data_IF_131862402634
#
_entry.id   IF_131862402634
#
_cell.length_a   1.000
_cell.length_b   1.000
_cell.length_c   1.000
_cell.angle_alpha   90.00
_cell.angle_beta   90.00
_cell.angle_gamma   90.00
#
_symmetry.space_group_name_H-M   'P 1'
#
loop_
_entity.id
_entity.type
_entity.pdbx_description
1 polymer ?
#
# COMPACT_ATOMS: atom_id res chain seq x y z
N UNK A 1 -28.98 -1.94 18.69
CA UNK A 1 -29.82 -2.92 17.88
C UNK A 1 -28.47 -2.67 16.34
N UNK A 2 -27.91 -3.62 16.22
CA UNK A 2 -27.39 -4.22 14.71
C UNK A 2 -28.05 -3.38 13.35
N UNK A 3 -28.01 -2.71 12.95
CA UNK A 3 -28.43 -1.88 11.74
C UNK A 3 -28.60 -2.88 10.89
N UNK A 4 -29.49 -3.77 10.32
CA UNK A 4 -29.19 -4.53 9.10
C UNK A 4 -28.55 -3.88 8.16
N UNK A 5 -28.01 -4.11 6.47
CA UNK A 5 -27.36 -3.20 5.70
C UNK A 5 -28.64 -2.94 4.86
N UNK A 6 -28.27 -1.88 4.08
CA UNK A 6 -29.35 -1.27 3.59
C UNK A 6 -29.34 -2.00 2.34
N UNK A 7 -29.73 -2.47 1.16
CA UNK A 7 -29.42 -3.39 -0.24
C UNK A 7 -30.82 -2.87 -1.36
N UNK A 8 -29.89 -1.90 -1.63
CA UNK A 8 -30.43 -1.61 -3.23
C UNK A 8 -29.91 -2.18 -4.52
N UNK A 9 -30.10 -2.12 -5.61
CA UNK A 9 -29.70 -2.72 -6.93
C UNK A 9 -27.90 -2.18 -6.49
N UNK A 10 -27.41 -3.00 -6.86
CA UNK A 10 -25.57 -2.73 -7.08
C UNK A 10 -25.19 -3.00 -8.47
N UNK A 11 -24.20 -2.62 -8.78
CA UNK A 11 -23.55 -3.02 -10.30
C UNK A 11 -22.84 -4.24 -10.29
N UNK A 12 -23.36 -5.06 -11.24
CA UNK A 12 -23.22 -6.66 -11.81
C UNK A 12 -24.05 -7.58 -10.73
N UNK A 13 -25.41 -7.01 -10.81
CA UNK A 13 -26.37 -8.14 -9.74
C UNK A 13 -27.40 -8.81 -10.59
N UNK A 14 -26.93 -8.08 -12.43
CA UNK A 14 -27.86 -9.02 -12.84
C UNK A 14 -26.67 -9.69 -14.45
N UNK A 15 -27.38 -10.57 -14.56
CA UNK A 15 -25.96 -11.87 -15.70
C UNK A 15 -25.73 -11.33 -16.86
N UNK A 16 -25.47 -9.86 -17.55
CA UNK A 16 -24.57 -9.85 -18.74
C UNK A 16 -23.99 -9.20 -18.65
N UNK A 17 -22.43 -9.02 -19.52
CA UNK A 17 -21.33 -9.00 -19.00
C UNK A 17 -21.08 -7.44 -19.45
N UNK A 18 -20.55 -6.71 -18.61
CA UNK A 18 -20.44 -5.24 -18.23
C UNK A 18 -18.44 -4.88 -17.75
N UNK A 19 -18.80 -5.34 -16.21
CA UNK A 19 -16.95 -5.85 -15.94
C UNK A 19 -17.07 -6.85 -14.54
N UNK A 20 -16.56 -7.72 -14.64
CA UNK A 20 -15.93 -8.09 -12.73
C UNK A 20 -16.11 -7.27 -11.99
N UNK A 21 -16.29 -7.63 -10.82
CA UNK A 21 -16.93 -6.42 -9.80
C UNK A 21 -15.72 -5.43 -9.63
N UNK A 22 -15.70 -4.49 -9.72
CA UNK A 22 -14.54 -3.24 -10.53
C UNK A 22 -14.80 -1.96 -10.86
N UNK A 23 -14.91 -2.05 -12.75
CA UNK A 23 -15.05 -0.98 -12.98
C UNK A 23 -16.60 -0.46 -13.36
N UNK A 24 -16.48 0.90 -13.23
CA UNK A 24 -17.61 1.57 -13.38
C UNK A 24 -17.50 2.28 -13.92
N UNK A 25 -18.12 2.82 -15.37
CA UNK A 25 -17.91 3.72 -16.19
C UNK A 25 -19.36 4.77 -15.89
N UNK A 26 -18.53 6.10 -16.12
CA UNK A 26 -19.56 7.64 -15.97
C UNK A 26 -19.34 8.62 -17.01
N UNK A 27 -20.34 9.51 -17.24
CA UNK A 27 -20.07 10.31 -18.47
C UNK A 27 -21.16 11.69 -17.86
N UNK A 28 -20.65 12.85 -18.89
CA UNK A 28 -21.28 14.27 -18.82
C UNK A 28 -22.22 13.99 -19.82
N UNK A 29 -23.39 12.96 -19.89
CA UNK A 29 -24.47 13.56 -21.15
C UNK A 29 -25.61 12.57 -20.25
N UNK A 30 -26.85 12.99 -20.60
CA UNK A 30 -27.64 12.33 -20.43
C UNK A 30 -28.64 12.20 -21.59
N UNK A 31 -28.58 10.49 -21.93
CA UNK A 31 -28.81 10.10 -23.17
C UNK A 31 -30.59 10.30 -22.97
N UNK A 32 -30.90 11.30 -24.08
CA UNK A 32 -32.65 11.04 -24.48
C UNK A 32 -33.74 12.08 -24.01
N UNK A 33 -33.45 13.39 -22.77
CA UNK A 33 -34.55 14.00 -22.50
C UNK A 33 -34.44 15.12 -22.45
N UNK A 34 -34.40 16.37 -22.75
CA UNK A 34 -35.25 17.85 -22.17
C UNK A 34 -34.30 18.33 -21.37
N UNK A 35 -33.89 19.41 -22.50
CA UNK A 35 -33.83 21.32 -21.76
C UNK A 35 -33.85 21.75 -20.83
N UNK A 36 -33.31 23.21 -19.98
CA UNK A 36 -33.83 24.08 -21.43
C UNK A 36 -32.31 24.92 -20.80
N UNK A 37 -31.54 25.50 -21.73
CA UNK A 37 -30.31 26.94 -22.03
C UNK A 37 -29.63 26.81 -20.61
N UNK A 38 -28.51 26.31 -20.15
CA UNK A 38 -26.96 26.97 -19.60
C UNK A 38 -25.82 25.75 -20.39
N UNK A 39 -25.29 25.77 -21.11
CA UNK A 39 -24.12 25.17 -21.49
C UNK A 39 -23.24 25.61 -20.66
N UNK A 40 -22.95 26.64 -19.82
CA UNK A 40 -21.43 27.54 -19.44
C UNK A 40 -21.29 26.92 -17.95
N UNK A 41 -22.14 26.00 -17.38
CA UNK A 41 -22.31 25.60 -15.89
C UNK A 41 -21.70 24.65 -15.59
N UNK A 42 -22.23 23.41 -16.80
CA UNK A 42 -21.52 21.95 -17.27
C UNK A 42 -20.19 22.39 -18.09
N UNK A 43 -20.35 22.62 -18.90
CA UNK A 43 -18.65 23.06 -19.53
C UNK A 43 -17.89 23.80 -18.51
N UNK A 44 -18.00 24.35 -17.51
CA UNK A 44 -17.29 24.95 -16.40
C UNK A 44 -16.05 23.36 -15.83
N UNK A 45 -14.94 23.89 -15.71
CA UNK A 45 -14.20 23.02 -15.39
C UNK A 45 -13.99 22.77 -13.85
N UNK A 46 -14.43 23.93 -13.49
CA UNK A 46 -14.64 23.70 -11.54
C UNK A 46 -15.79 22.59 -11.52
N UNK A 47 -17.06 22.32 -12.13
CA UNK A 47 -18.48 21.88 -11.81
C UNK A 47 -17.57 20.47 -11.93
N UNK A 48 -17.12 19.70 -12.99
CA UNK A 48 -16.77 18.89 -13.83
C UNK A 48 -15.64 18.17 -12.44
N UNK A 49 -14.87 18.66 -12.09
CA UNK A 49 -13.62 18.98 -11.34
C UNK A 49 -14.22 18.14 -9.74
N UNK A 50 -15.27 18.97 -9.55
CA UNK A 50 -16.33 18.56 -8.41
C UNK A 50 -17.08 17.41 -8.24
N UNK A 51 -17.31 16.53 -9.28
CA UNK A 51 -17.98 15.80 -9.84
C UNK A 51 -16.99 14.40 -9.84
N UNK A 52 -15.85 14.78 -10.50
CA UNK A 52 -14.29 13.96 -10.63
C UNK A 52 -14.15 13.72 -8.98
N UNK A 53 -14.10 14.72 -8.62
CA UNK A 53 -13.65 14.77 -6.67
C UNK A 53 -14.46 13.64 -5.85
N UNK A 54 -15.81 13.65 -6.12
CA UNK A 54 -17.34 12.86 -5.72
C UNK A 54 -17.21 11.37 -6.02
N UNK A 55 -16.74 11.10 -7.28
CA UNK A 55 -16.67 9.99 -7.75
C UNK A 55 -15.00 9.52 -6.91
N UNK A 56 -14.02 9.85 -6.96
CA UNK A 56 -12.66 9.97 -6.31
C UNK A 56 -12.84 9.25 -4.81
N UNK A 57 -13.57 10.04 -3.85
CA UNK A 57 -13.86 10.18 -2.55
C UNK A 57 -14.51 8.81 -2.56
N UNK A 58 -15.41 7.73 -3.20
CA UNK A 58 -16.18 6.60 -3.16
C UNK A 58 -15.02 5.36 -3.54
N UNK A 59 -13.92 5.70 -4.35
CA UNK A 59 -12.55 4.83 -4.63
C UNK A 59 -11.87 4.76 -3.16
N UNK A 60 -12.14 5.81 -2.38
CA UNK A 60 -10.89 5.71 -1.64
C UNK A 60 -11.63 5.09 -0.24
N UNK A 61 -12.55 4.24 -0.13
CA UNK A 61 -13.46 3.87 0.72
C UNK A 61 -13.89 2.35 0.15
N UNK A 62 -14.12 2.00 -0.68
CA UNK A 62 -14.63 0.62 -1.70
C UNK A 62 -13.60 0.38 -2.71
N UNK A 63 -13.91 -0.88 -3.06
CA UNK A 63 -13.59 -1.27 -4.33
C UNK A 63 -14.19 -1.40 -5.45
N UNK A 64 -14.25 -0.27 -5.66
CA UNK A 64 -15.14 0.44 -6.85
C UNK A 64 -13.82 1.39 -8.06
N UNK A 65 -13.93 1.24 -9.39
CA UNK A 65 -12.86 1.95 -10.00
C UNK A 65 -14.13 2.33 -11.02
N UNK A 66 -14.42 3.87 -10.90
CA UNK A 66 -14.63 4.65 -12.10
C UNK A 66 -13.97 5.36 -13.10
N UNK A 67 -14.77 5.15 -14.18
CA UNK A 67 -13.87 5.49 -15.60
C UNK A 67 -14.77 6.43 -16.19
N UNK A 68 -14.51 7.83 -16.39
CA UNK A 68 -14.79 8.63 -16.98
C UNK A 68 -14.89 8.48 -18.13
N UNK A 69 -15.54 8.23 -19.18
CA UNK A 69 -15.89 8.58 -20.55
C UNK A 69 -15.90 9.48 -21.49
N UNK A 70 -16.14 10.60 -20.71
CA UNK A 70 -16.43 11.95 -21.49
C UNK A 70 -17.93 12.11 -21.60
N UNK A 71 -18.49 12.11 -22.66
CA UNK A 71 -19.67 12.16 -23.13
C UNK A 71 -20.46 10.85 -24.05
N UNK A 72 -21.73 10.66 -23.94
CA UNK A 72 -22.55 9.75 -24.20
C UNK A 72 -22.29 8.24 -23.16
N UNK A 73 -23.00 7.25 -23.96
CA UNK A 73 -23.58 5.83 -22.85
C UNK A 73 -22.60 6.02 -21.88
N UNK A 74 -23.14 5.66 -20.60
CA UNK A 74 -22.46 5.18 -19.55
C UNK A 74 -23.10 4.35 -18.69
N UNK A 75 -22.52 4.01 -17.81
CA UNK A 75 -23.07 3.37 -16.32
C UNK A 75 -23.76 4.56 -15.55
N UNK A 76 -23.36 5.52 -15.43
CA UNK A 76 -23.56 6.09 -14.67
C UNK A 76 -23.53 7.56 -15.22
N UNK A 77 -24.81 8.49 -16.01
CA UNK A 77 -24.66 9.60 -16.91
C UNK A 77 -24.93 10.59 -15.52
N UNK A 78 -23.96 11.73 -15.85
CA UNK A 78 -24.75 13.20 -14.88
C UNK A 78 -25.19 14.35 -15.41
N UNK A 79 -25.79 14.69 -15.16
CA UNK A 79 -26.48 15.94 -16.17
C UNK A 79 -27.30 16.85 -15.14
N UNK A 80 -27.50 17.69 -15.42
CA UNK A 80 -28.62 19.06 -14.67
C UNK A 80 -30.14 18.76 -15.45
N UNK A 81 -30.66 18.82 -14.04
CA UNK A 81 -32.36 18.77 -14.73
C UNK A 81 -33.10 19.79 -13.97
N UNK A 82 -34.49 20.16 -14.38
CA UNK A 82 -34.98 21.73 -13.69
C UNK A 82 -36.38 20.80 -12.97
N UNK A 83 -35.85 20.18 -11.50
CA UNK A 83 -36.64 19.37 -10.89
C UNK A 83 -37.95 19.76 -9.97
N UNK A 84 -37.88 20.88 -9.90
CA UNK A 84 -38.97 21.63 -8.94
C UNK A 84 -39.27 23.63 -9.14
N UNK A 85 -38.28 23.90 -9.92
CA UNK A 85 -38.07 25.10 -9.76
C UNK A 85 -37.83 25.86 -8.18
N UNK A 86 -37.45 25.82 -7.23
CA UNK A 86 -37.90 26.40 -6.31
C UNK A 86 -37.60 25.34 -5.14
N UNK A 87 -36.72 24.82 -4.73
CA UNK A 87 -35.74 24.76 -3.54
C UNK A 87 -36.11 23.51 -2.55
N UNK A 88 -36.63 22.50 -3.02
CA UNK A 88 -37.26 21.69 -2.62
C UNK A 88 -36.10 20.10 -2.47
N UNK A 89 -35.82 19.52 -3.89
CA UNK A 89 -34.88 18.58 -4.27
C UNK A 89 -33.39 19.68 -5.11
N UNK A 90 -32.52 19.16 -4.17
CA UNK A 90 -31.29 19.88 -5.13
C UNK A 90 -30.33 18.96 -5.76
N UNK A 91 -30.49 17.38 -5.91
CA UNK A 91 -29.87 15.91 -6.98
C UNK A 91 -31.21 15.08 -6.42
N UNK A 92 -31.13 13.98 -7.68
CA UNK A 92 -31.64 13.09 -7.55
C UNK A 92 -31.20 11.94 -7.94
N UNK A 93 -30.87 10.71 -8.06
CA UNK A 93 -29.99 9.34 -8.55
C UNK A 93 -31.50 8.26 -9.11
N UNK A 94 -31.17 7.92 -10.59
CA UNK A 94 -32.39 7.23 -10.95
C UNK A 94 -31.84 5.66 -11.17
N UNK A 95 -32.40 5.27 -11.19
CA UNK A 95 -31.73 3.90 -11.78
C UNK A 95 -32.77 3.49 -12.90
N UNK A 96 -32.30 3.02 -14.35
CA UNK A 96 -33.06 2.53 -15.26
C UNK A 96 -32.57 1.13 -15.37
N UNK A 97 -34.18 0.05 -15.55
CA UNK A 97 -34.20 -0.81 -16.08
C UNK A 97 -34.52 -1.45 -17.53
N UNK A 98 -33.89 -2.37 -17.87
CA UNK A 98 -35.03 -3.41 -19.47
C UNK A 98 -35.27 -4.46 -18.42
N UNK A 99 -36.30 -4.50 -18.21
CA UNK A 99 -37.12 -6.20 -17.56
C UNK A 99 -36.07 -5.72 -16.15
N UNK A 100 -35.35 -7.21 -16.04
CA UNK A 100 -34.91 -7.44 -14.31
C UNK A 100 -33.21 -6.85 -14.82
N UNK A 101 -32.90 -6.09 -16.02
CA UNK A 101 -31.52 -5.94 -16.01
C UNK A 101 -31.19 -4.57 -15.78
N UNK A 102 -29.99 -4.18 -15.25
CA UNK A 102 -29.55 -2.77 -14.88
C UNK A 102 -29.10 -2.00 -16.32
N UNK A 103 -29.96 -1.19 -16.89
CA UNK A 103 -29.52 -0.46 -17.83
C UNK A 103 -28.24 0.52 -17.81
N UNK A 104 -28.95 1.87 -17.30
CA UNK A 104 -27.83 2.63 -16.54
C UNK A 104 -28.05 3.53 -15.29
N UNK A 105 -28.05 4.40 -14.40
CA UNK A 105 -28.20 5.29 -13.45
C UNK A 105 -27.99 6.60 -14.19
N UNK A 106 -28.66 7.47 -13.75
CA UNK A 106 -28.88 9.03 -13.99
C UNK A 106 -28.49 9.70 -12.57
N UNK A 107 -27.67 10.62 -12.49
CA UNK A 107 -27.84 11.78 -11.46
C UNK A 107 -28.11 12.96 -12.17
N UNK A 108 -29.56 13.34 -11.88
CA UNK A 108 -30.04 14.66 -12.21
C UNK A 108 -29.51 15.90 -11.37
N UNK A 109 -28.97 16.79 -11.45
CA UNK A 109 -28.20 18.10 -10.34
C UNK A 109 -29.70 19.40 -10.99
N UNK A 110 -30.09 19.67 -9.72
CA UNK A 110 -31.12 20.69 -9.94
C UNK A 110 -30.60 22.24 -10.38
N UNK A 111 -31.16 22.46 -12.07
CA UNK A 111 -30.70 23.64 -12.51
C UNK A 111 -31.13 25.08 -11.95
N UNK A 112 -32.11 24.59 -10.98
CA UNK A 112 -32.65 26.04 -10.18
C UNK A 112 -31.90 26.75 -9.59
N UNK A 113 -31.12 26.32 -9.01
CA UNK A 113 -30.74 26.23 -7.45
C UNK A 113 -29.43 27.04 -8.03
N UNK A 114 -28.93 27.90 -7.15
CA UNK A 114 -27.57 28.58 -7.13
C UNK A 114 -26.74 28.14 -6.54
N UNK A 115 -25.37 27.32 -6.68
CA UNK A 115 -24.24 26.59 -6.74
C UNK A 115 -23.22 27.44 -6.36
N UNK A 116 -22.51 28.05 -4.74
CA UNK A 116 -21.70 28.59 -4.56
C UNK A 116 -20.42 27.65 -3.70
N UNK A 117 -19.18 27.66 -3.97
CA UNK A 117 -18.33 26.43 -3.37
C UNK A 117 -18.06 26.92 -1.71
N UNK A 118 -18.83 28.07 -1.16
CA UNK A 118 -18.72 27.90 0.36
C UNK A 118 -19.49 28.94 1.14
N UNK A 119 -20.98 28.87 1.14
CA UNK A 119 -22.00 29.10 2.04
C UNK A 119 -22.23 28.63 2.96
N UNK A 120 -22.36 28.75 4.30
CA UNK A 120 -22.91 28.14 5.00
C UNK A 120 -24.54 28.56 4.89
N UNK A 121 -25.21 27.54 4.39
CA UNK A 121 -26.66 27.00 4.31
C UNK A 121 -27.23 27.67 2.75
N UNK A 122 -26.59 26.95 2.08
CA UNK A 122 -26.39 27.30 0.67
C UNK A 122 -25.68 26.93 -0.56
N UNK A 123 -25.84 25.08 -0.09
CA UNK A 123 -25.44 24.52 -1.64
C UNK A 123 -24.26 23.83 -1.74
N UNK A 124 -24.24 22.81 -0.78
CA UNK A 124 -22.75 21.81 -0.34
C UNK A 124 -22.64 20.81 -1.57
N UNK A 125 -22.42 21.62 -2.94
CA UNK A 125 -22.66 20.67 -4.18
C UNK A 125 -21.57 19.48 -4.13
N UNK A 126 -20.44 19.64 -3.86
CA UNK A 126 -19.61 17.98 -3.38
C UNK A 126 -20.18 17.07 -2.59
N UNK A 127 -20.96 17.64 -1.61
CA UNK A 127 -21.76 16.72 -0.46
C UNK A 127 -23.18 16.10 -0.91
N UNK A 128 -23.57 16.51 -1.62
CA UNK A 128 -24.46 16.21 -2.60
C UNK A 128 -24.51 15.31 -3.71
N UNK A 129 -22.91 15.45 -4.09
CA UNK A 129 -22.73 14.56 -5.53
C UNK A 129 -22.24 13.19 -4.75
N UNK A 130 -21.87 13.49 -3.86
CA UNK A 130 -20.98 12.05 -3.08
C UNK A 130 -22.34 11.24 -2.63
N UNK A 131 -23.10 12.18 -2.06
CA UNK A 131 -24.69 11.48 -1.98
C UNK A 131 -25.75 10.74 -2.93
N UNK A 132 -25.80 11.49 -4.14
CA UNK A 132 -26.26 11.17 -5.09
C UNK A 132 -25.45 9.90 -5.48
N UNK A 133 -24.12 9.84 -6.22
CA UNK A 133 -23.29 8.66 -6.25
C UNK A 133 -23.41 7.60 -5.50
N UNK A 134 -23.90 7.90 -4.33
CA UNK A 134 -23.96 6.70 -2.93
C UNK A 134 -25.21 5.96 -3.72
N UNK A 135 -26.39 6.60 -3.91
CA UNK A 135 -28.01 6.04 -4.63
C UNK A 135 -27.49 5.19 -5.67
N UNK A 136 -26.28 5.57 -6.82
CA UNK A 136 -26.15 4.80 -8.13
C UNK A 136 -24.92 3.98 -7.69
N UNK A 137 -24.58 3.67 -6.67
CA UNK A 137 -23.82 2.29 -5.91
C UNK A 137 -24.50 1.21 -5.29
N UNK A 138 -25.84 1.95 -4.85
CA UNK A 138 -26.88 0.97 -4.20
C UNK A 138 -27.09 1.12 -2.33
N UNK A 139 -26.57 2.16 -2.20
CA UNK A 139 -27.11 3.02 -0.68
C UNK A 139 -28.34 3.35 -1.13
N UNK A 140 -28.95 3.00 -0.01
CA UNK A 140 -30.41 3.97 0.70
C UNK A 140 -30.21 4.83 1.86
N UNK A 141 -31.11 6.19 1.83
CA UNK A 141 -31.24 6.80 2.63
C UNK A 141 -31.10 6.50 3.98
N UNK A 142 -30.32 6.90 4.67
CA UNK A 142 -30.09 6.84 6.02
C UNK A 142 -30.67 7.46 7.01
N UNK A 143 -31.27 6.94 8.24
CA UNK A 143 -32.01 7.67 9.37
C UNK A 143 -31.14 8.19 10.43
N UNK A 144 -29.52 8.18 9.61
CA UNK A 144 -28.65 8.67 10.99
C UNK A 144 -27.95 10.07 10.38
N UNK A 145 -28.28 11.25 10.92
CA UNK A 145 -28.06 12.10 10.94
C UNK A 145 -26.26 12.41 10.09
N UNK A 146 -25.57 11.69 11.01
CA UNK A 146 -23.98 12.03 10.67
C UNK A 146 -23.85 11.23 9.54
N UNK A 147 -24.88 10.35 8.67
CA UNK A 147 -24.53 9.69 7.44
C UNK A 147 -24.09 10.50 5.96
N UNK A 148 -23.65 10.26 5.09
CA UNK A 148 -23.63 11.30 3.97
C UNK A 148 -24.57 10.93 3.07
N UNK A 149 -25.24 9.88 3.72
CA UNK A 149 -27.22 9.34 3.02
C UNK A 149 -27.94 9.79 3.67
N UNK A 150 -27.97 10.81 4.81
CA UNK A 150 -28.96 11.31 5.41
C UNK A 150 -29.84 12.09 4.53
N UNK A 151 -30.59 12.28 4.11
CA UNK A 151 -32.20 13.00 3.26
C UNK A 151 -31.87 14.43 3.04
N UNK A 152 -31.44 14.86 4.57
CA UNK A 152 -31.78 16.54 4.40
C UNK A 152 -30.33 17.11 4.37
N UNK A 153 -30.04 17.96 4.06
CA UNK A 153 -29.45 19.00 3.51
C UNK A 153 -28.67 19.60 4.80
N UNK A 154 -28.06 19.12 5.23
CA UNK A 154 -26.92 19.00 6.51
C UNK A 154 -25.34 19.05 6.63
N UNK A 155 -24.76 19.84 6.05
CA UNK A 155 -22.94 19.94 5.43
C UNK A 155 -22.02 19.17 5.94
N UNK A 156 -22.62 17.73 5.68
CA UNK A 156 -21.57 16.46 5.77
C UNK A 156 -21.01 16.07 4.76
N UNK A 157 -19.36 16.40 4.45
CA UNK A 157 -18.72 16.50 3.53
C UNK A 157 -17.82 14.75 3.77
N UNK A 158 -18.25 13.70 4.76
CA UNK A 158 -17.56 12.65 5.25
C UNK A 158 -18.40 11.16 5.48
N UNK A 159 -17.75 10.75 4.91
CA UNK A 159 -18.21 9.13 5.32
C UNK A 159 -18.35 8.89 6.95
N UNK A 160 -19.62 8.54 7.67
CA UNK A 160 -20.00 7.73 8.81
C UNK A 160 -19.25 6.52 8.63
N UNK A 161 -18.93 5.80 9.60
CA UNK A 161 -18.58 4.56 10.00
C UNK A 161 -20.08 3.59 9.35
N UNK A 162 -20.99 3.89 9.82
CA UNK A 162 -22.00 3.21 9.04
C UNK A 162 -22.31 3.35 7.32
N UNK A 163 -21.50 4.45 6.96
CA UNK A 163 -21.62 4.52 5.60
C UNK A 163 -20.04 3.68 4.95
N UNK A 164 -19.30 3.74 5.61
CA UNK A 164 -18.39 2.34 5.59
C UNK A 164 -18.71 1.48 5.18
N UNK A 165 -18.78 1.12 6.49
CA UNK A 165 -19.34 -0.41 6.48
C UNK A 165 -20.75 -0.79 5.63
N UNK A 166 -21.18 0.02 4.60
CA UNK A 166 -22.50 -0.41 4.24
C UNK A 166 -21.76 -0.77 2.60
N UNK A 167 -21.28 0.36 2.12
CA UNK A 167 -20.22 0.26 1.21
C UNK A 167 -19.31 -0.94 0.42
N UNK A 168 -18.48 -0.92 2.02
CA UNK A 168 -17.83 -2.16 1.97
C UNK A 168 -18.24 -3.46 1.84
N UNK A 169 -19.58 -3.49 2.47
CA UNK A 169 -20.40 -4.89 2.34
C UNK A 169 -20.54 -4.95 0.85
N UNK A 170 -21.04 -4.28 0.16
CA UNK A 170 -21.85 -4.40 -1.25
C UNK A 170 -20.21 -4.51 -1.94
N UNK A 171 -18.95 -3.62 -1.99
CA UNK A 171 -18.23 -3.86 -2.60
C UNK A 171 -16.81 -4.11 -2.56
N UNK A 172 -16.73 -4.73 -1.46
CA UNK A 172 -15.31 -4.57 -0.34
C UNK A 172 -15.18 -3.16 -0.02
N UNK A 173 -13.61 -3.23 0.51
CA UNK A 173 -12.93 -2.37 1.23
C UNK A 173 -11.98 -1.90 -0.26
N UNK A 174 -11.53 -0.36 -0.43
CA UNK A 174 -11.13 -0.14 -1.26
C UNK A 174 -9.71 -0.84 -1.76
N UNK A 175 -9.29 -1.11 -2.75
CA UNK A 175 -7.81 -1.62 -2.59
C UNK A 175 -6.40 -0.98 -2.40
N UNK A 176 -5.90 -1.47 -1.46
CA UNK A 176 -5.08 -0.63 -0.66
C UNK A 176 -3.76 0.24 -1.96
N UNK A 177 -3.74 1.26 -2.18
CA UNK A 177 -2.88 1.46 -3.47
C UNK A 177 -1.84 2.28 -3.29
N UNK A 178 -0.68 1.65 -3.35
CA UNK A 178 0.60 2.16 -3.21
C UNK A 178 0.84 3.75 -3.36
N UNK A 179 1.74 4.05 -2.22
CA UNK A 179 1.54 5.54 -1.96
C UNK A 179 3.00 5.62 -2.46
N UNK A 180 3.31 6.68 -3.21
CA UNK A 180 4.79 7.78 -3.11
C UNK A 180 5.19 8.60 -1.42
N UNK A 181 5.87 8.29 -1.08
CA UNK A 181 6.60 8.93 0.27
C UNK A 181 7.86 9.68 0.18
N UNK A 182 7.23 10.78 0.85
CA UNK A 182 9.45 11.75 0.69
C UNK A 182 9.58 13.08 1.53
N UNK A 183 10.45 11.70 2.15
CA UNK A 183 11.20 12.67 3.68
C UNK A 183 11.40 14.17 2.80
N UNK A 184 12.56 14.68 3.87
CA UNK A 184 13.37 15.81 3.61
C UNK A 184 14.60 15.68 3.90
N UNK A 185 15.22 16.94 4.75
CA UNK A 185 16.53 16.84 4.77
C UNK A 185 16.74 16.82 6.38
N UNK A 186 15.58 16.53 7.23
CA UNK A 186 15.86 16.36 8.64
C UNK A 186 14.82 15.42 8.91
N UNK A 187 15.17 14.77 9.91
CA UNK A 187 14.83 14.02 10.90
C UNK A 187 13.15 14.06 10.62
N UNK A 188 12.30 12.76 9.91
CA UNK A 188 10.97 12.62 9.40
C UNK A 188 10.60 11.23 10.29
N UNK A 189 9.02 11.45 10.16
CA UNK A 189 8.60 10.40 10.49
C UNK A 189 7.50 9.48 9.25
N UNK A 190 7.84 8.69 8.39
CA UNK A 190 7.03 8.49 6.60
C UNK A 190 6.49 7.09 7.01
N UNK A 191 5.81 7.06 6.43
CA UNK A 191 4.43 5.91 6.20
C UNK A 191 4.24 5.65 5.49
N UNK A 192 3.88 4.54 4.78
CA UNK A 192 3.35 4.00 3.75
C UNK A 192 2.31 3.53 3.71
N UNK A 193 1.49 2.60 4.22
CA UNK A 193 0.47 2.08 4.43
C UNK A 193 0.20 0.59 3.98
N UNK A 194 -1.08 0.19 3.92
CA UNK A 194 -1.50 -0.95 3.84
C UNK A 194 -1.41 -1.73 2.29
N UNK A 195 -0.51 -0.44 1.37
CA UNK A 195 -0.55 -1.20 -0.17
C UNK A 195 0.89 -1.00 -0.70
N UNK A 196 1.26 -1.57 -1.94
CA UNK A 196 2.73 -1.31 -2.58
C UNK A 196 3.53 0.24 -2.21
N UNK A 197 3.93 0.41 -1.29
CA UNK A 197 4.63 2.02 -0.81
C UNK A 197 6.10 2.20 -1.57
N UNK A 198 6.44 3.16 -1.98
CA UNK A 198 7.90 3.85 -2.02
C UNK A 198 7.92 5.13 -0.82
N UNK A 199 8.88 4.53 -0.60
CA UNK A 199 9.72 5.39 0.90
C UNK A 199 10.60 5.87 0.98
N UNK A 200 11.14 7.37 0.60
CA UNK A 200 12.26 7.84 0.99
C UNK A 200 12.64 8.98 1.97
N UNK A 201 13.88 8.53 2.52
CA UNK A 201 13.93 9.23 4.12
C UNK A 201 14.43 10.40 3.46
N UNK A 202 15.66 10.51 2.43
CA UNK A 202 16.41 11.20 2.18
C UNK A 202 17.92 12.17 2.98
N UNK A 203 17.78 12.99 4.14
CA UNK A 203 19.17 13.24 4.77
C UNK A 203 18.25 13.67 5.86
N UNK A 204 18.67 12.98 6.71
CA UNK A 204 18.02 12.86 8.48
C UNK A 204 18.40 12.04 9.25
N UNK A 205 17.74 11.55 10.14
CA UNK A 205 17.96 10.15 11.26
C UNK A 205 16.27 9.87 11.57
N UNK A 206 15.77 9.22 10.84
CA UNK A 206 14.71 8.89 9.82
C UNK A 206 13.62 7.78 10.41
N UNK A 207 12.34 7.69 10.88
CA UNK A 207 11.66 6.27 10.95
C UNK A 207 10.65 6.17 9.96
N UNK A 208 11.32 4.78 9.29
CA UNK A 208 10.23 4.95 8.33
C UNK A 208 9.78 3.29 8.22
N UNK A 209 8.57 3.48 7.90
CA UNK A 209 7.08 2.28 7.94
C UNK A 209 6.30 1.98 6.48
N UNK A 210 6.41 0.79 6.18
CA UNK A 210 6.21 0.59 4.72
C UNK A 210 4.58 0.13 5.41
N UNK A 211 4.50 -1.00 6.40
CA UNK A 211 3.21 -1.42 6.58
C UNK A 211 2.81 -2.42 6.52
N UNK A 212 1.61 -2.69 5.32
CA UNK A 212 1.67 -3.92 4.65
C UNK A 212 1.69 -3.70 3.43
N UNK A 213 1.96 -4.60 2.14
CA UNK A 213 2.12 -4.70 1.04
C UNK A 213 3.65 -5.10 0.61
N UNK A 214 3.82 -4.58 -0.91
CA UNK A 214 5.05 -4.68 -1.32
C UNK A 214 5.85 -3.51 -1.29
N UNK A 215 6.33 -3.08 -0.54
CA UNK A 215 7.44 -1.99 -0.09
C UNK A 215 8.41 -1.59 -0.77
N UNK A 216 9.10 -0.58 -1.13
CA UNK A 216 10.26 0.00 -1.25
C UNK A 216 10.44 1.14 -0.79
N UNK A 217 11.38 0.61 0.41
CA UNK A 217 11.91 1.85 1.49
C UNK A 217 13.67 2.04 1.10
N UNK A 218 13.65 3.53 1.50
CA UNK A 218 15.26 3.72 1.16
C UNK A 218 15.45 4.82 2.02
N UNK A 219 16.12 4.80 3.35
CA UNK A 219 16.85 5.87 4.06
C UNK A 219 17.26 6.91 3.41
N UNK A 220 18.15 6.49 2.61
CA UNK A 220 19.71 7.38 2.04
C UNK A 220 20.37 7.98 3.03
N UNK A 221 20.30 9.10 3.64
CA UNK A 221 21.76 9.33 4.47
C UNK A 221 21.17 9.59 5.67
N UNK A 222 22.10 9.15 6.96
CA UNK A 222 22.24 9.18 8.29
C UNK A 222 21.29 8.14 9.26
N UNK A 223 21.36 8.24 10.32
CA UNK A 223 21.14 7.25 11.02
C UNK A 223 19.52 6.61 11.40
N UNK A 224 19.37 5.99 10.13
CA UNK A 224 17.77 5.40 9.93
C UNK A 224 17.20 4.73 10.92
N UNK A 225 15.99 4.25 11.07
CA UNK A 225 15.31 3.52 11.60
C UNK A 225 14.00 2.73 10.67
N UNK A 226 14.25 1.62 10.06
CA UNK A 226 13.20 1.26 8.69
C UNK A 226 12.60 0.06 9.19
N UNK A 227 11.44 -0.52 9.05
CA UNK A 227 10.55 -1.03 9.19
C UNK A 227 9.88 -1.57 7.61
N UNK A 228 10.10 -2.75 7.26
CA UNK A 228 9.31 -2.67 6.17
C UNK A 228 7.85 -3.05 6.50
N UNK A 229 7.58 -4.03 6.89
CA UNK A 229 6.34 -4.78 7.60
C UNK A 229 5.67 -6.06 6.98
N UNK A 230 4.39 -6.23 6.69
CA UNK A 230 3.82 -7.43 6.22
C UNK A 230 3.98 -7.07 4.87
N UNK A 231 4.40 -8.02 3.92
CA UNK A 231 5.06 -8.74 2.72
C UNK A 231 6.23 -8.39 2.55
N UNK A 232 6.58 -8.92 1.19
CA UNK A 232 8.10 -8.88 0.54
C UNK A 232 8.90 -8.21 0.21
N UNK A 233 8.99 -7.41 0.98
CA UNK A 233 9.62 -5.63 1.54
C UNK A 233 10.95 -5.87 0.25
N UNK A 234 11.78 -4.44 -0.11
CA UNK A 234 12.72 -4.43 -0.71
C UNK A 234 13.07 -3.45 0.17
N UNK A 235 14.27 -3.31 0.93
CA UNK A 235 14.93 -2.23 1.91
C UNK A 235 16.13 -2.20 1.86
N UNK A 236 16.34 -0.19 1.77
CA UNK A 236 17.92 0.18 2.27
C UNK A 236 18.06 1.10 3.03
N UNK A 237 18.77 0.67 3.80
CA UNK A 237 19.26 1.61 5.03
C UNK A 237 19.87 3.17 4.03
N UNK A 238 21.17 2.61 3.60
CA UNK A 238 21.60 3.67 2.89
C UNK A 238 23.10 4.05 3.52
N UNK A 239 23.30 5.66 4.14
CA UNK A 239 24.29 5.74 4.30
C UNK A 239 24.09 5.96 5.89
N UNK A 240 25.43 5.48 6.39
CA UNK A 240 25.67 5.96 8.13
C UNK A 240 25.44 4.69 9.06
N UNK A 241 25.08 4.94 10.51
CA UNK A 241 24.53 3.75 10.90
C UNK A 241 23.35 3.14 11.17
N UNK A 242 22.26 2.69 10.17
CA UNK A 242 21.15 2.50 10.32
C UNK A 242 20.52 0.99 11.10
N UNK A 243 19.46 1.16 11.28
CA UNK A 243 18.70 -0.07 11.93
C UNK A 243 17.70 -0.36 10.98
N UNK A 244 17.96 -1.87 10.50
CA UNK A 244 16.94 -2.10 9.10
C UNK A 244 16.36 -3.25 9.62
N UNK A 245 15.08 -3.60 9.54
CA UNK A 245 14.05 -4.50 9.40
C UNK A 245 13.16 -5.33 8.57
N UNK A 246 12.76 -6.10 7.70
CA UNK A 246 12.42 -6.49 6.63
C UNK A 246 10.88 -6.75 7.20
N UNK A 247 10.88 -7.51 8.61
CA UNK A 247 9.68 -7.99 9.37
C UNK A 247 9.09 -9.21 8.62
N UNK A 248 8.12 -8.99 8.01
CA UNK A 248 7.17 -10.22 7.98
C UNK A 248 7.21 -10.62 6.38
N UNK A 249 7.40 -11.46 5.59
CA UNK A 249 7.58 -11.56 4.56
C UNK A 249 8.86 -12.20 4.07
N UNK A 250 8.95 -12.78 2.71
CA UNK A 250 10.18 -13.42 2.48
C UNK A 250 11.30 -11.32 1.71
N UNK A 251 11.75 -10.91 2.12
CA UNK A 251 12.19 -9.52 2.16
C UNK A 251 13.70 -9.45 1.60
N UNK A 252 14.09 -8.78 1.15
CA UNK A 252 15.25 -8.24 0.93
C UNK A 252 15.79 -6.92 1.20
N UNK A 253 16.39 -7.29 2.24
CA UNK A 253 16.95 -6.10 3.13
C UNK A 253 18.79 -5.83 3.01
N UNK A 254 18.81 -4.62 2.81
CA UNK A 254 20.52 -3.89 2.90
C UNK A 254 20.48 -2.68 3.87
N UNK A 255 22.04 -2.95 4.33
CA UNK A 255 22.17 -2.54 5.28
C UNK A 255 22.91 -1.16 4.28
N UNK A 256 23.21 -1.32 3.38
CA UNK A 256 24.06 -0.49 2.24
C UNK A 256 25.43 -0.09 2.94
N UNK A 257 25.92 0.99 3.49
CA UNK A 257 27.54 1.56 3.69
C UNK A 257 26.81 2.14 5.23
N UNK A 258 28.01 1.73 6.49
CA UNK A 258 27.57 1.98 7.46
C UNK A 258 28.00 0.56 8.40
N UNK A 259 27.89 1.20 9.84
CA UNK A 259 28.05 -0.26 10.77
C UNK A 259 26.39 -0.13 11.54
N UNK A 260 25.84 -0.94 10.39
CA UNK A 260 24.39 -1.41 10.14
C UNK A 260 23.71 -2.50 11.21
N UNK A 261 22.75 -2.48 11.67
CA UNK A 261 22.03 -3.27 12.59
C UNK A 261 20.66 -4.04 11.36
N UNK A 262 20.85 -5.13 11.06
CA UNK A 262 20.22 -5.27 9.86
C UNK A 262 19.72 -6.97 10.30
N UNK A 263 18.10 -7.32 10.23
CA UNK A 263 17.18 -8.10 10.29
C UNK A 263 16.62 -7.93 9.40
N UNK A 264 16.43 -9.52 8.66
CA UNK A 264 15.44 -10.20 7.97
C UNK A 264 13.86 -10.07 8.51
N UNK A 265 13.82 -11.18 9.13
CA UNK A 265 12.59 -11.30 9.78
C UNK A 265 11.66 -12.50 9.96
N UNK A 266 10.48 -12.36 9.41
CA UNK A 266 9.94 -13.87 9.00
C UNK A 266 9.98 -13.98 8.14
N UNK A 267 10.05 -15.14 7.48
CA UNK A 267 10.06 -15.42 5.71
C UNK A 267 11.44 -16.21 5.28
N UNK A 268 11.37 -16.36 3.90
CA UNK A 268 12.53 -16.61 3.78
C UNK A 268 13.50 -15.79 3.19
N UNK A 269 14.41 -14.77 3.85
CA UNK A 269 15.06 -13.47 3.55
C UNK A 269 16.28 -13.40 2.66
N UNK A 270 16.56 -12.65 2.36
CA UNK A 270 18.16 -11.80 1.54
C UNK A 270 18.80 -11.08 2.11
N UNK A 271 19.25 -11.35 2.91
CA UNK A 271 19.82 -9.99 4.21
C UNK A 271 21.26 -9.90 3.69
N UNK A 272 21.57 -8.55 3.99
CA UNK A 272 22.61 -7.83 3.22
C UNK A 272 23.38 -6.71 4.41
N UNK A 273 24.56 -6.71 5.50
CA UNK A 273 24.97 -6.00 6.04
C UNK A 273 25.80 -4.87 4.70
N UNK A 274 26.54 -4.92 4.23
CA UNK A 274 27.31 -4.06 2.94
C UNK A 274 28.49 -3.66 3.45
N UNK A 275 28.70 -2.27 3.48
CA UNK A 275 30.06 -2.00 3.93
C UNK A 275 30.09 -1.24 5.24
N UNK A 276 31.05 -1.88 6.39
CA UNK A 276 31.33 -1.42 7.79
C UNK A 276 31.66 -2.52 8.82
N UNK A 277 31.55 -2.85 9.91
CA UNK A 277 31.18 -3.58 10.46
C UNK A 277 29.44 -3.96 11.20
N UNK A 278 29.37 -4.39 10.63
CA UNK A 278 27.99 -5.11 10.93
C UNK A 278 27.12 -6.36 11.87
N UNK A 279 26.05 -5.95 12.30
CA UNK A 279 24.89 -6.83 12.77
C UNK A 279 24.33 -7.33 11.95
N UNK A 280 23.92 -8.62 11.55
CA UNK A 280 23.26 -8.61 10.23
C UNK A 280 22.51 -10.46 10.84
N UNK A 281 21.45 -10.16 11.00
CA UNK A 281 20.29 -11.66 11.67
C UNK A 281 19.63 -11.82 10.75
N UNK A 282 19.22 -13.05 10.12
CA UNK A 282 18.13 -13.82 9.10
C UNK A 282 17.06 -13.96 9.93
N UNK A 283 16.61 -14.37 11.23
CA UNK A 283 15.71 -14.29 12.46
C UNK A 283 14.65 -15.79 12.02
N UNK A 284 13.37 -16.19 11.10
CA UNK A 284 12.38 -16.78 11.31
C UNK A 284 12.41 -17.79 9.42
N UNK A 285 13.28 -18.55 9.70
CA UNK A 285 12.99 -19.03 8.41
C UNK A 285 14.62 -19.02 7.52
N UNK A 286 14.62 -19.24 6.34
CA UNK A 286 15.33 -20.36 5.18
C UNK A 286 16.30 -19.31 4.88
N UNK A 287 17.34 -18.15 5.76
CA UNK A 287 17.47 -16.86 5.10
C UNK A 287 19.25 -17.26 4.44
N UNK A 288 19.70 -15.85 3.42
CA UNK A 288 21.07 -16.07 3.14
C UNK A 288 21.15 -14.56 3.72
N UNK A 289 22.43 -14.96 4.53
CA UNK A 289 22.98 -13.53 4.86
C UNK A 289 24.29 -13.41 4.03
N UNK A 290 24.79 -12.01 3.52
CA UNK A 290 26.00 -11.58 3.69
C UNK A 290 26.45 -10.30 4.29
N UNK A 291 27.28 -10.71 5.01
CA UNK A 291 27.98 -9.89 5.92
C UNK A 291 28.29 -8.56 4.89
N UNK A 292 29.31 -8.65 4.32
CA UNK A 292 29.86 -7.85 3.20
C UNK A 292 31.60 -7.08 3.56
N UNK A 293 31.79 -6.11 3.32
CA UNK A 293 33.24 -6.07 3.72
C UNK A 293 33.10 -5.30 5.21
N UNK A 294 33.94 -5.90 5.91
CA UNK A 294 34.01 -5.49 7.54
C UNK A 294 34.01 -6.46 8.06
N UNK A 295 33.77 -6.44 9.58
CA UNK A 295 34.10 -7.66 10.25
C UNK A 295 32.90 -7.78 11.18
N UNK A 296 31.87 -8.72 10.47
CA UNK A 296 30.43 -8.59 10.51
C UNK A 296 30.24 -9.62 11.68
N UNK A 297 29.22 -9.61 12.26
CA UNK A 297 28.28 -10.88 13.29
C UNK A 297 27.24 -10.70 12.74
N UNK A 298 27.21 -12.21 12.66
CA UNK A 298 26.06 -12.94 11.56
C UNK A 298 25.37 -14.27 12.44
N UNK A 299 24.06 -13.68 12.65
CA UNK A 299 23.61 -14.82 12.90
C UNK A 299 22.01 -15.55 11.91
N UNK A 300 21.96 -17.05 11.71
CA UNK A 300 20.59 -17.39 10.70
C UNK A 300 19.69 -17.64 11.54
N UNK A 301 19.63 -17.70 12.88
CA UNK A 301 19.14 -17.99 13.99
C UNK A 301 18.19 -19.28 13.70
N UNK A 302 16.98 -19.33 13.21
CA UNK A 302 16.26 -20.47 13.29
C UNK A 302 15.38 -20.73 11.74
N UNK A 303 16.27 -21.92 10.99
CA UNK A 303 15.91 -22.05 9.72
C UNK A 303 17.28 -23.24 9.22
N UNK A 304 17.40 -23.16 7.89
CA UNK A 304 18.62 -23.97 7.32
C UNK A 304 19.33 -22.49 6.51
N UNK A 305 20.03 -21.56 6.99
CA UNK A 305 20.25 -20.86 6.73
C UNK A 305 21.87 -20.93 5.33
N UNK A 306 21.95 -19.73 5.25
CA UNK A 306 23.09 -19.41 3.99
C UNK A 306 23.77 -18.56 4.19
N UNK A 307 25.47 -18.71 4.79
CA UNK A 307 25.97 -17.37 4.94
C UNK A 307 27.08 -17.72 3.48
N UNK A 308 26.70 -16.58 2.56
CA UNK A 308 27.79 -16.56 1.68
C UNK A 308 28.71 -15.41 1.72
N UNK A 309 30.22 -15.81 1.47
CA UNK A 309 31.10 -15.01 1.38
C UNK A 309 31.90 -14.85 0.03
N UNK A 310 32.09 -13.57 0.01
CA UNK A 310 33.42 -13.15 -1.35
C UNK A 310 34.24 -12.82 -0.89
N UNK A 311 35.78 -12.80 -1.44
CA UNK A 311 37.39 -12.36 -1.42
C UNK A 311 37.67 -11.20 -0.67
N UNK A 312 38.05 -11.28 0.38
CA UNK A 312 38.72 -9.86 1.06
C UNK A 312 37.31 -8.96 1.70
N UNK A 313 36.34 -9.56 2.54
CA UNK A 313 35.38 -9.34 3.35
C UNK A 313 35.62 -8.31 4.44
N UNK A 314 36.35 -10.13 5.10
CA UNK A 314 37.10 -9.11 6.19
C UNK A 314 36.96 -10.49 7.24
N UNK A 315 37.25 -10.36 8.88
CA UNK A 315 37.31 -10.88 9.81
C UNK A 315 35.77 -11.24 10.84
N UNK A 316 35.15 -12.05 9.97
CA UNK A 316 33.69 -12.32 10.50
C UNK A 316 33.13 -13.68 11.47
N UNK A 317 32.20 -13.03 12.30
CA UNK A 317 31.59 -14.06 13.73
C UNK A 317 30.65 -14.40 12.87
N UNK A 318 30.21 -16.15 12.70
CA UNK A 318 28.75 -16.85 12.87
C UNK A 318 28.90 -17.47 14.15
N UNK A 319 27.40 -16.73 14.56
CA UNK A 319 27.47 -16.72 16.57
C UNK A 319 26.62 -18.25 16.70
N UNK A 320 25.48 -18.82 15.80
CA UNK A 320 25.05 -19.91 15.72
C UNK A 320 25.08 -20.89 15.09
N UNK A 321 26.02 -21.18 13.72
CA UNK A 321 26.05 -22.17 12.62
C UNK A 321 25.75 -23.52 12.95
N UNK A 322 24.67 -23.91 12.69
CA UNK A 322 24.47 -25.51 12.92
C UNK A 322 24.26 -26.51 11.44
N UNK A 323 25.24 -27.05 11.33
CA UNK A 323 25.34 -27.68 10.04
C UNK A 323 23.68 -29.17 10.44
N UNK A 324 23.33 -29.17 11.64
CA UNK A 324 22.42 -30.67 12.06
C UNK A 324 20.73 -29.70 11.29
N UNK A 325 20.53 -28.43 11.40
CA UNK A 325 19.86 -27.60 11.51
C UNK A 325 19.41 -27.36 9.68
N UNK A 326 20.33 -27.30 9.16
CA UNK A 326 20.75 -27.43 7.53
C UNK A 326 21.70 -26.24 6.88
N UNK A 327 22.24 -25.56 8.04
CA UNK A 327 23.41 -24.54 7.45
C UNK A 327 24.31 -24.51 6.66
N UNK A 328 24.71 -23.50 5.90
CA UNK A 328 25.73 -23.93 4.93
C UNK A 328 26.78 -22.64 5.02
N UNK A 329 27.74 -22.90 4.59
CA UNK A 329 28.82 -21.48 3.99
C UNK A 329 28.86 -21.80 2.30
N UNK A 330 28.93 -20.64 1.82
CA UNK A 330 29.30 -20.76 0.48
C UNK A 330 30.46 -19.38 0.63
N UNK A 331 31.46 -20.05 0.06
CA UNK A 331 32.69 -18.87 -0.23
C UNK A 331 32.91 -18.78 -1.76
N UNK A 332 32.36 -18.40 -2.72
CA UNK A 332 32.37 -17.92 -3.97
C UNK A 332 33.90 -18.63 -5.04
N UNK A 333 34.02 -19.75 -4.59
CA UNK A 333 35.54 -19.97 -5.49
C UNK A 333 36.74 -19.62 -4.63
N UNK A 334 36.55 -19.29 -3.07
CA UNK A 334 37.84 -19.52 -2.35
C UNK A 334 38.27 -20.96 -1.69
N UNK A 335 39.55 -20.92 -1.53
CA UNK A 335 40.29 -22.18 -0.39
C UNK A 335 40.08 -21.70 0.84
N UNK A 336 40.40 -22.49 1.73
CA UNK A 336 40.33 -22.27 2.95
C UNK A 336 41.40 -23.32 3.77
N UNK A 337 42.23 -23.11 5.00
CA UNK A 337 42.44 -23.62 6.12
C UNK A 337 41.68 -23.65 7.60
N UNK A 338 41.55 -24.39 7.98
CA UNK A 338 40.74 -24.24 9.56
C UNK A 338 41.63 -24.35 10.57
N UNK A 339 41.25 -23.82 11.86
CA UNK A 339 41.86 -24.00 13.13
C UNK A 339 40.91 -23.70 13.95
N UNK A 340 41.01 -25.02 15.15
CA UNK A 340 40.42 -24.97 16.43
C UNK A 340 40.97 -23.85 17.42
N UNK A 341 40.01 -22.65 17.94
CA UNK A 341 40.81 -21.67 18.69
C UNK A 341 39.50 -21.15 19.60
N UNK A 342 39.86 -21.66 20.91
CA UNK A 342 38.99 -21.67 21.92
C UNK A 342 37.54 -22.03 21.77
N UNK A 343 37.75 -23.17 21.45
CA UNK A 343 35.90 -23.89 21.15
C UNK A 343 35.23 -23.14 19.99
N UNK A 344 35.67 -23.10 18.98
CA UNK A 344 35.75 -22.67 17.78
C UNK A 344 35.94 -22.81 16.30
N UNK A 345 35.52 -23.05 15.16
CA UNK A 345 36.08 -23.32 14.02
C UNK A 345 36.28 -21.73 13.62
N UNK A 346 37.54 -21.19 12.91
CA UNK A 346 38.25 -20.50 12.63
C UNK A 346 38.72 -20.97 10.79
N UNK A 347 37.89 -20.60 9.87
CA UNK A 347 38.23 -20.52 8.56
C UNK A 347 39.52 -19.48 8.00
N UNK A 348 40.34 -19.65 7.91
CA UNK A 348 41.24 -18.39 6.85
C UNK A 348 40.94 -18.72 5.35
N UNK A 349 40.92 -17.53 4.82
CA UNK A 349 40.38 -17.61 3.37
C UNK A 349 41.32 -17.17 2.99
N UNK A 350 41.57 -17.78 1.56
CA UNK A 350 42.73 -17.65 0.18
C UNK A 350 42.52 -15.84 -0.23
N UNK A 351 41.62 -15.50 -0.33
CA UNK A 351 41.07 -13.79 -0.53
C UNK A 351 41.78 -13.26 0.51
N UNK A 352 42.00 -13.62 1.79
CA UNK A 352 42.57 -13.04 2.75
C UNK A 352 40.55 -12.82 3.38
N UNK A 353 41.18 -12.45 5.06
CA UNK A 353 39.92 -12.65 6.20
C UNK A 353 39.68 -13.65 6.78
N UNK A 354 38.93 -13.60 7.92
CA UNK A 354 38.83 -15.25 8.33
C UNK A 354 37.19 -15.08 8.74
N UNK A 355 36.41 -16.64 8.52
CA UNK A 355 35.42 -16.81 9.72
C UNK A 355 35.40 -17.52 10.82
N UNK A 356 34.60 -16.96 11.91
CA UNK A 356 34.85 -17.52 13.29
C UNK A 356 33.36 -18.54 13.25
N UNK A 357 33.35 -19.58 13.58
CA UNK A 357 31.86 -20.36 13.89
C UNK A 357 31.99 -20.53 15.05
N UNK A 358 31.15 -19.70 15.78
CA UNK A 358 31.61 -19.40 16.93
C UNK A 358 31.00 -20.74 18.05
N UNK A 359 31.55 -21.17 18.76
CA UNK A 359 31.27 -22.81 19.64
C UNK A 359 31.21 -24.37 18.77
N UNK A 360 31.07 -24.02 17.32
CA UNK A 360 31.63 -24.94 16.60
C UNK A 360 32.96 -26.18 16.59
N UNK A 361 32.87 -26.98 17.13
CA UNK A 361 33.88 -28.07 16.99
C UNK A 361 33.93 -28.64 15.70
N UNK A 362 35.21 -29.71 15.76
CA UNK A 362 35.37 -30.07 13.91
C UNK A 362 33.75 -30.65 13.12
N UNK A 363 32.95 -30.19 13.38
CA UNK A 363 32.08 -30.46 12.29
C UNK A 363 32.40 -30.51 10.67
N UNK A 364 32.10 -31.55 10.16
CA UNK A 364 32.33 -32.12 8.70
C UNK A 364 31.18 -30.52 8.24
N UNK A 365 31.93 -29.82 7.92
CA UNK A 365 31.55 -28.46 7.02
C UNK A 365 31.18 -28.64 5.71
N UNK A 366 30.06 -28.90 5.06
CA UNK A 366 29.26 -29.01 3.85
C UNK A 366 29.84 -27.61 3.27
N UNK A 367 30.57 -27.39 2.78
CA UNK A 367 31.14 -26.23 2.00
C UNK A 367 30.88 -26.08 0.80
N UNK A 368 29.39 -26.56 0.05
CA UNK A 368 28.67 -26.44 -1.24
C UNK A 368 29.93 -25.59 -2.35
N UNK A 369 30.84 -26.13 -2.63
CA UNK A 369 31.28 -25.11 -3.77
C UNK A 369 30.56 -25.32 -5.12
N UNK A 370 29.55 -23.73 -4.98
CA UNK A 370 28.61 -23.53 -6.19
C UNK A 370 30.04 -22.89 -7.27
N UNK A 371 30.77 -23.93 -8.28
CA UNK A 371 31.41 -23.53 -9.59
C UNK A 371 30.63 -22.73 -10.30
#
# INVERSE_FOLDING_TARGET
>A
MAATPLTGTKWGDSGLAGTPAGTVTWSFDVTGSRYYAYDDIIASEAYRSLVRLAFDAWEKVAAIDFVEVGSGPADIQVGLDAIDGRGGTIGQAVWYYQGSVTTHAEIAVDSAETWSPFVPGGSNFYGMMVHEIGHTIGLEHSDDPASIMYPIASAYMSFSNADLAAIQALYGPAPEVGRLVYGTSASDLLMGASGNDTVYGYEGADNLFGYAGYDLISGNQGNDQIFGGQGNDVVYGGRDQDTVAGNLGNDTVYGDLGNDTVYGGQGDDLVYGGRGDDLVSGDLGNDTLVGGFGNDWLAGRAGADVFSFEAGQGDDVIVDFNAAEGDRLVLSGQTYTTAQVNGSEVLTLSGGGTITLLGVGTAPLDVAALA
#
